data_IF_449788015682
#
_entry.id   IF_449788015682
#
_cell.length_a   1.000
_cell.length_b   1.000
_cell.length_c   1.000
_cell.angle_alpha   90.00
_cell.angle_beta   90.00
_cell.angle_gamma   90.00
#
_symmetry.space_group_name_H-M   'P 1'
#
loop_
_entity.id
_entity.type
_entity.pdbx_description
1 polymer ?
#
# COMPACT_ATOMS: atom_id res chain seq x y z
N UNK A 1 15.72 27.33 -12.39
CA UNK A 1 15.53 26.45 -11.71
C UNK A 1 16.20 25.26 -11.99
N UNK A 2 17.09 24.66 -10.61
CA UNK A 2 18.05 23.51 -11.31
C UNK A 2 17.60 22.11 -11.36
N UNK A 3 16.12 21.86 -10.53
CA UNK A 3 15.15 20.98 -10.41
C UNK A 3 13.78 21.41 -11.52
N UNK A 4 14.02 20.66 -12.40
CA UNK A 4 12.14 20.03 -12.73
C UNK A 4 11.44 19.34 -12.29
N UNK A 5 10.28 19.26 -11.86
CA UNK A 5 9.45 18.30 -11.97
C UNK A 5 9.67 16.98 -13.49
N UNK A 6 9.76 16.04 -13.67
CA UNK A 6 9.98 15.38 -14.94
C UNK A 6 9.08 15.34 -15.35
N UNK A 7 8.78 14.98 -16.28
CA UNK A 7 7.27 14.38 -17.18
C UNK A 7 6.86 13.11 -16.81
N UNK A 8 5.15 13.03 -17.32
CA UNK A 8 5.16 11.62 -16.93
C UNK A 8 5.58 10.67 -17.98
N UNK A 9 6.12 9.66 -17.65
CA UNK A 9 6.44 8.42 -19.01
C UNK A 9 4.63 7.77 -19.20
N UNK A 10 5.13 7.04 -20.61
CA UNK A 10 4.09 6.52 -20.74
C UNK A 10 3.61 5.02 -19.54
N UNK A 11 4.81 4.67 -18.77
CA UNK A 11 4.54 3.82 -17.78
C UNK A 11 3.98 4.47 -16.92
N UNK A 12 4.09 5.84 -16.24
CA UNK A 12 3.26 6.62 -15.05
C UNK A 12 1.81 6.61 -15.46
N UNK A 13 1.60 7.17 -17.01
CA UNK A 13 0.54 7.05 -17.59
C UNK A 13 -0.70 5.89 -17.42
N UNK A 14 0.02 4.80 -18.11
CA UNK A 14 -0.33 3.28 -17.73
C UNK A 14 -1.14 3.25 -16.29
N UNK A 15 0.24 3.16 -15.14
CA UNK A 15 -0.45 3.11 -14.06
C UNK A 15 -1.48 3.83 -13.13
N UNK A 16 -1.38 5.06 -13.65
CA UNK A 16 -2.38 6.17 -13.40
C UNK A 16 -3.73 5.60 -13.48
N UNK A 17 -3.98 5.15 -15.36
CA UNK A 17 -5.45 4.73 -16.19
C UNK A 17 -5.72 3.32 -15.10
N UNK A 18 -4.91 2.70 -15.12
CA UNK A 18 -5.31 1.22 -14.18
C UNK A 18 -5.87 1.61 -12.77
N UNK A 19 -5.25 2.60 -12.40
CA UNK A 19 -5.48 2.63 -10.78
C UNK A 19 -7.27 3.32 -11.20
N UNK A 20 -7.39 4.51 -12.01
CA UNK A 20 -8.90 5.14 -12.13
C UNK A 20 -10.05 3.79 -12.88
N UNK A 21 -9.03 2.90 -13.82
CA UNK A 21 -10.49 1.86 -13.66
C UNK A 21 -10.82 0.90 -12.47
N UNK A 22 -9.30 0.76 -11.75
CA UNK A 22 -9.97 -0.15 -10.74
C UNK A 22 -11.12 0.97 -9.85
N UNK A 23 -10.79 1.95 -9.87
CA UNK A 23 -11.76 3.05 -8.49
C UNK A 23 -12.94 3.17 -9.57
N UNK A 24 -13.43 3.01 -10.74
CA UNK A 24 -14.61 3.09 -11.32
C UNK A 24 -15.02 2.25 -11.66
N UNK A 25 -14.64 0.69 -11.69
CA UNK A 25 -15.20 -0.78 -10.98
C UNK A 25 -15.56 -0.62 -9.74
N UNK A 26 -14.77 -0.44 -8.77
CA UNK A 26 -15.10 -0.53 -7.58
C UNK A 26 -16.23 0.55 -6.82
N UNK A 27 -16.48 1.99 -7.31
CA UNK A 27 -17.37 2.90 -7.40
C UNK A 27 -18.68 2.71 -5.74
N UNK A 28 -19.30 1.52 -7.18
CA UNK A 28 -20.29 1.19 -6.90
C UNK A 28 -20.51 0.52 -5.40
N UNK A 29 -19.11 -0.58 -5.36
CA UNK A 29 -19.52 -1.26 -3.96
C UNK A 29 -18.81 -0.26 -2.63
N UNK A 30 -18.05 0.38 -3.31
CA UNK A 30 -17.18 1.51 -2.03
C UNK A 30 -18.06 3.00 -2.23
N UNK A 31 -19.02 3.21 -2.24
CA UNK A 31 -19.92 4.68 -2.34
C UNK A 31 -20.28 4.49 -0.88
N UNK A 32 -20.11 5.62 -0.16
CA UNK A 32 -20.19 6.05 0.92
C UNK A 32 -22.07 5.90 1.49
N UNK A 33 -22.28 5.70 3.31
CA UNK A 33 -21.13 5.57 4.26
C UNK A 33 -20.73 3.59 3.93
N UNK A 34 -20.34 3.38 3.05
CA UNK A 34 -19.65 1.65 3.20
C UNK A 34 -18.30 2.25 3.86
N UNK A 35 -17.92 1.95 5.19
CA UNK A 35 -16.67 1.91 5.44
C UNK A 35 -16.08 0.62 5.11
N UNK A 36 -14.66 0.79 4.72
CA UNK A 36 -13.48 -0.59 4.51
C UNK A 36 -13.91 -1.34 6.39
N UNK A 37 -14.23 -2.63 6.35
CA UNK A 37 -14.18 -3.17 7.52
C UNK A 37 -13.54 -4.32 7.72
N UNK A 38 -13.14 -5.14 8.85
CA UNK A 38 -12.90 -6.30 8.62
C UNK A 38 -11.85 -6.83 8.28
N UNK A 39 -11.68 -7.83 7.55
CA UNK A 39 -10.42 -8.58 6.65
C UNK A 39 -9.70 -7.30 5.84
N UNK A 40 -10.61 -6.70 5.12
CA UNK A 40 -10.23 -5.91 3.88
C UNK A 40 -9.76 -4.35 4.19
N UNK A 41 -10.45 -3.98 5.48
CA UNK A 41 -9.66 -2.73 6.10
C UNK A 41 -7.96 -3.32 6.10
N UNK A 42 -8.52 -4.16 7.00
CA UNK A 42 -6.76 -4.52 7.34
C UNK A 42 -5.53 -5.10 6.49
N UNK A 43 -6.14 -5.49 5.56
CA UNK A 43 -5.30 -6.53 4.82
C UNK A 43 -4.82 -4.62 3.75
N UNK A 44 -5.82 -4.09 3.34
CA UNK A 44 -5.31 -2.68 2.83
C UNK A 44 -4.08 -1.88 3.52
N UNK A 45 -4.61 -2.18 4.58
CA UNK A 45 -3.42 -1.07 5.47
C UNK A 45 -2.08 -1.67 5.82
N UNK A 46 -2.15 -2.98 5.47
CA UNK A 46 -1.01 -3.65 5.88
C UNK A 46 -0.25 -3.32 4.64
N UNK A 47 -1.15 -3.50 3.49
CA UNK A 47 -0.14 -3.20 2.20
C UNK A 47 0.27 -1.73 1.93
N UNK A 48 -0.54 -1.03 2.39
CA UNK A 48 -0.14 0.56 2.86
C UNK A 48 0.91 0.91 3.75
N UNK A 49 1.13 -0.05 4.52
CA UNK A 49 2.60 0.26 6.17
C UNK A 49 3.33 -0.44 4.92
N UNK A 50 3.28 -1.74 4.46
CA UNK A 50 4.24 -2.49 4.00
C UNK A 50 4.95 -1.53 2.37
N UNK A 51 4.49 -1.09 1.79
CA UNK A 51 5.00 0.10 1.04
C UNK A 51 5.38 1.28 1.16
N UNK A 52 5.05 1.49 2.67
CA UNK A 52 5.64 3.32 3.25
C UNK A 52 7.35 2.66 3.49
N UNK A 53 7.06 1.80 4.39
CA UNK A 53 8.45 0.63 4.80
C UNK A 53 9.41 1.06 3.96
N UNK A 54 9.25 -0.04 3.17
CA UNK A 54 9.82 0.08 1.44
C UNK A 54 10.46 1.14 1.28
N UNK A 55 9.51 2.45 1.23
CA UNK A 55 10.17 3.91 0.99
C UNK A 55 11.45 4.31 1.66
N UNK A 56 11.36 3.92 3.03
CA UNK A 56 12.42 4.13 3.87
C UNK A 56 13.67 3.41 3.91
N UNK A 57 13.63 2.15 2.81
CA UNK A 57 14.48 0.86 2.77
C UNK A 57 14.26 0.02 3.96
N UNK A 58 13.55 -0.23 4.25
CA UNK A 58 13.25 -1.50 4.92
C UNK A 58 12.25 -2.45 4.48
N UNK A 59 12.90 -3.71 4.30
CA UNK A 59 11.96 -4.30 4.06
C UNK A 59 11.28 -5.60 4.92
N UNK A 60 9.52 -5.57 5.09
CA UNK A 60 9.14 -6.27 5.53
C UNK A 60 8.35 -7.32 4.80
N UNK A 61 7.96 -8.58 5.53
CA UNK A 61 6.93 -9.30 5.02
C UNK A 61 5.83 -8.73 5.04
N UNK A 62 4.78 -9.58 4.11
CA UNK A 62 3.05 -9.04 4.16
C UNK A 62 3.21 -9.81 5.44
N UNK A 63 2.85 -10.91 6.41
CA UNK A 63 2.57 -10.93 7.63
C UNK A 63 3.35 -10.43 9.06
N UNK A 64 4.71 -9.80 8.84
CA UNK A 64 5.04 -8.85 9.43
C UNK A 64 4.29 -7.40 9.30
N UNK A 65 3.65 -6.82 8.21
CA UNK A 65 2.90 -5.49 8.05
C UNK A 65 1.51 -5.57 8.97
N UNK A 66 0.20 -6.79 8.63
CA UNK A 66 -0.19 -7.40 9.19
C UNK A 66 -0.27 -7.66 10.75
N UNK A 67 1.01 -7.78 11.37
CA UNK A 67 1.16 -7.60 12.76
C UNK A 67 1.26 -6.38 13.10
N UNK A 68 1.89 -5.78 12.68
CA UNK A 68 1.73 -4.59 12.84
C UNK A 68 1.15 -3.60 12.80
N UNK A 69 0.02 -3.77 11.61
CA UNK A 69 -1.62 -3.09 11.57
C UNK A 69 -2.44 -3.37 12.90
N UNK A 70 -2.27 -4.98 13.20
CA UNK A 70 -2.83 -5.75 14.31
C UNK A 70 -2.15 -5.23 15.74
N UNK A 71 -1.52 -4.50 15.81
CA UNK A 71 -0.54 -3.67 17.37
C UNK A 71 0.01 -5.00 18.05
N UNK A 72 0.52 -6.59 16.87
CA UNK A 72 1.03 -7.49 17.86
C UNK A 72 2.75 -7.23 17.67
N UNK A 73 3.11 -8.05 18.52
CA UNK A 73 4.65 -7.92 18.83
C UNK A 73 5.34 -8.21 17.76
N UNK A 74 6.43 -7.74 17.98
CA UNK A 74 7.60 -7.60 16.63
C UNK A 74 8.55 -8.40 17.34
N UNK A 75 8.83 -9.62 16.08
CA UNK A 75 9.68 -10.46 16.18
C UNK A 75 10.99 -9.98 15.56
N UNK A 76 12.08 -9.66 16.45
CA UNK A 76 13.28 -9.27 15.17
C UNK A 76 13.85 -10.27 14.69
N UNK A 77 13.89 -10.28 13.39
CA UNK A 77 14.07 -11.69 12.69
C UNK A 77 16.14 -11.96 12.71
N UNK A 78 16.29 -12.28 13.93
CA UNK A 78 17.69 -12.59 14.08
C UNK A 78 18.01 -13.71 12.57
N UNK A 79 18.93 -12.88 11.82
CA UNK A 79 19.44 -13.38 10.47
C UNK A 79 20.49 -15.17 10.84
N UNK A 80 20.17 -16.23 10.42
CA UNK A 80 21.24 -17.18 11.07
C UNK A 80 22.60 -16.69 10.66
N UNK A 81 23.45 -17.57 11.54
CA UNK A 81 25.19 -17.37 10.98
C UNK A 81 25.40 -17.37 9.69
#
# INVERSE_FOLDING_TARGET
>A
MLYSTPGLTSDDLRVIEDIEAFRSEFRHRLAEPRRWQGQLRRSLTAAAVRGSTRIEGYTITPEDAETLVAGGPWRERTEPP
#
